data_IF_037042553690
#
_entry.id   IF_037042553690
#
_cell.length_a   1.000
_cell.length_b   1.000
_cell.length_c   1.000
_cell.angle_alpha   90.00
_cell.angle_beta   90.00
_cell.angle_gamma   90.00
#
_symmetry.space_group_name_H-M   'P 1'
#
loop_
_entity.id
_entity.type
_entity.pdbx_description
1 polymer ?
#
# COMPACT_ATOMS: atom_id res chain seq x y z
N UNK A 1 -8.04 5.33 14.16
CA UNK A 1 -7.71 3.84 14.38
C UNK A 1 -7.41 3.37 12.78
N UNK A 2 -6.10 2.59 13.52
CA UNK A 2 -5.49 2.18 11.93
C UNK A 2 -6.32 0.95 11.13
N UNK A 3 -6.77 1.30 9.86
CA UNK A 3 -6.89 0.01 9.77
C UNK A 3 -6.30 -0.36 8.44
N UNK A 4 -5.52 0.69 8.28
CA UNK A 4 -4.76 -0.04 6.36
C UNK A 4 -3.22 -0.69 6.92
N UNK A 5 -2.67 -1.60 5.83
CA UNK A 5 -1.27 -1.11 5.91
C UNK A 5 -0.95 -0.89 4.55
N UNK A 6 -0.28 -0.09 4.25
CA UNK A 6 0.44 0.70 2.42
C UNK A 6 1.53 0.11 2.56
N UNK A 7 1.73 -0.80 1.51
CA UNK A 7 3.29 -1.33 0.77
C UNK A 7 3.71 -0.92 -0.27
N UNK A 8 3.97 0.30 0.08
CA UNK A 8 4.76 0.86 -1.80
C UNK A 8 5.68 -0.33 -2.27
N UNK A 9 5.80 -0.03 -3.58
CA UNK A 9 6.59 -1.22 -4.09
C UNK A 9 6.18 -0.83 -6.17
N UNK A 10 7.30 -1.58 -6.46
CA UNK A 10 7.28 -1.42 -8.04
C UNK A 10 6.26 -2.22 -8.82
N UNK A 11 5.55 -1.20 -9.75
CA UNK A 11 4.93 -2.20 -10.64
C UNK A 11 5.51 -2.41 -12.13
N UNK A 12 5.12 -3.11 -12.67
CA UNK A 12 5.46 -3.58 -14.28
C UNK A 12 4.08 -2.71 -15.05
N UNK A 13 4.54 -1.81 -16.04
CA UNK A 13 3.80 -1.17 -16.56
C UNK A 13 3.46 -2.20 -17.84
N UNK A 14 2.28 -2.47 -18.39
CA UNK A 14 1.44 -3.41 -19.02
C UNK A 14 1.46 -2.77 -20.74
N UNK A 15 1.85 -1.69 -20.57
CA UNK A 15 1.81 -0.83 -22.07
C UNK A 15 3.38 -1.01 -22.54
N UNK A 16 4.28 -0.34 -21.88
CA UNK A 16 5.41 -0.13 -22.17
C UNK A 16 6.82 -1.17 -22.17
N UNK A 17 6.18 -2.23 -20.55
CA UNK A 17 6.59 -2.82 -19.96
C UNK A 17 8.14 -2.45 -19.03
N UNK A 18 7.66 -0.73 -18.49
CA UNK A 18 8.91 -0.26 -17.75
C UNK A 18 8.59 -0.58 -15.85
N UNK A 19 9.36 -0.42 -15.60
CA UNK A 19 9.12 -0.43 -13.83
C UNK A 19 8.71 0.81 -13.25
N UNK A 20 7.35 1.22 -12.71
CA UNK A 20 7.23 2.24 -12.15
C UNK A 20 7.10 1.75 -10.57
N UNK A 21 7.62 2.48 -9.80
CA UNK A 21 7.57 2.88 -8.01
C UNK A 21 6.32 3.65 -8.01
N UNK A 22 5.48 3.25 -7.34
CA UNK A 22 4.30 3.24 -6.60
C UNK A 22 4.46 3.73 -5.21
N UNK A 23 4.42 4.96 -4.52
CA UNK A 23 4.80 5.39 -3.45
C UNK A 23 3.78 5.27 -2.56
N UNK A 24 3.81 5.16 -1.38
CA UNK A 24 2.67 5.41 -0.17
C UNK A 24 1.78 6.38 -0.14
N UNK A 25 2.71 7.19 -0.78
CA UNK A 25 1.16 8.40 -0.69
C UNK A 25 0.35 8.09 -1.93
N UNK A 26 0.75 8.19 -2.82
CA UNK A 26 -0.01 7.74 -4.27
C UNK A 26 -1.05 6.46 -4.39
N UNK A 27 -0.64 5.46 -3.46
CA UNK A 27 -1.70 4.60 -3.10
C UNK A 27 -2.83 5.34 -2.18
N UNK A 28 -2.56 5.86 -1.50
CA UNK A 28 -3.24 6.67 -0.27
C UNK A 28 -4.39 7.73 -1.10
N UNK A 29 -3.54 8.25 -2.05
CA UNK A 29 -4.37 9.20 -2.72
C UNK A 29 -5.17 8.56 -4.12
N UNK A 30 -5.32 6.44 -4.63
CA UNK A 30 -5.50 6.43 -4.95
C UNK A 30 -6.70 5.79 -4.52
N UNK A 31 -6.71 5.38 -3.44
CA UNK A 31 -7.51 4.40 -2.24
C UNK A 31 -8.35 5.25 -1.53
N UNK A 32 -7.79 6.38 -1.76
CA UNK A 32 -8.68 7.99 -0.56
C UNK A 32 -8.62 7.67 1.13
N UNK A 33 -7.18 6.99 1.53
CA UNK A 33 -6.73 6.53 2.51
C UNK A 33 -6.41 7.76 3.33
N UNK A 34 -6.88 8.09 4.45
CA UNK A 34 -5.81 9.17 5.42
C UNK A 34 -4.86 8.68 5.65
N UNK A 35 -3.61 9.63 5.81
CA UNK A 35 -2.63 8.78 6.69
C UNK A 35 -3.06 8.36 8.26
N UNK A 36 -3.05 9.22 9.10
CA UNK A 36 -4.13 8.89 10.06
C UNK A 36 -4.40 7.44 10.32
N UNK A 37 -5.07 7.04 9.36
CA UNK A 37 -5.56 5.29 9.36
C UNK A 37 -4.69 4.20 8.69
N UNK A 38 -3.45 4.92 8.50
CA UNK A 38 -2.36 4.02 8.02
C UNK A 38 -1.26 3.37 8.36
N UNK A 39 -0.75 2.26 8.15
CA UNK A 39 0.68 2.58 8.83
C UNK A 39 1.59 2.41 7.19
N UNK A 40 2.44 2.99 6.65
CA UNK A 40 3.57 2.39 5.78
C UNK A 40 4.59 1.41 5.89
N UNK A 41 4.61 0.58 5.65
CA UNK A 41 5.27 -0.65 5.41
C UNK A 41 5.93 -0.86 4.46
N UNK A 42 7.29 -0.72 4.57
CA UNK A 42 8.44 -0.29 3.08
C UNK A 42 9.40 -2.39 3.39
N UNK A 43 9.12 -2.59 4.38
CA UNK A 43 9.92 -3.96 4.64
C UNK A 43 10.20 -4.24 5.94
N UNK A 44 10.75 -5.60 5.92
CA UNK A 44 11.39 -6.15 7.79
C UNK A 44 11.46 -5.14 8.68
N UNK A 45 11.96 -4.23 8.09
CA UNK A 45 12.52 -2.92 9.55
C UNK A 45 11.17 -2.10 9.63
N UNK A 46 10.01 -2.17 9.30
CA UNK A 46 9.01 -1.73 9.70
C UNK A 46 8.34 -2.73 10.54
N UNK A 47 8.59 -3.67 10.71
CA UNK A 47 7.84 -5.08 11.86
C UNK A 47 7.46 -3.89 13.07
N UNK A 48 8.07 -3.01 13.55
CA UNK A 48 8.04 -2.70 14.45
C UNK A 48 6.93 -1.32 14.75
N UNK A 49 6.58 -0.97 13.19
CA UNK A 49 5.07 -0.56 13.35
C UNK A 49 3.74 -1.26 13.27
N UNK A 50 3.94 -2.63 13.21
CA UNK A 50 2.68 -3.30 13.30
C UNK A 50 2.46 -3.70 14.54
N UNK A 51 3.53 -3.76 15.23
CA UNK A 51 3.53 -4.28 17.12
C UNK A 51 2.20 -3.56 17.67
N UNK A 52 1.05 -4.33 17.93
CA UNK A 52 -0.01 -3.38 18.53
C UNK A 52 -1.18 -2.84 17.72
N UNK A 53 -0.88 -3.18 15.71
CA UNK A 53 -1.47 -2.93 15.50
C UNK A 53 -2.90 -4.00 15.27
N UNK A 54 -4.30 -3.82 14.73
CA UNK A 54 -5.13 -4.71 14.41
C UNK A 54 -4.71 -5.68 13.44
N UNK A 55 -5.46 -6.70 13.96
CA UNK A 55 -4.86 -7.88 12.92
C UNK A 55 -6.15 -8.44 12.09
N UNK A 56 -6.89 -7.26 11.67
CA UNK A 56 -8.01 -6.90 10.96
C UNK A 56 -7.42 -5.78 9.48
N UNK A 57 -6.03 -5.80 9.74
CA UNK A 57 -5.56 -4.46 8.70
C UNK A 57 -5.82 -5.13 7.39
N UNK A 58 -6.55 -4.12 6.55
CA UNK A 58 -6.37 -3.86 5.19
C UNK A 58 -5.10 -3.86 4.62
N UNK A 59 -4.53 -5.01 3.72
CA UNK A 59 -3.36 -4.26 2.74
C UNK A 59 -3.75 -4.04 1.41
N UNK A 60 -2.64 -2.73 1.02
CA UNK A 60 -2.87 -2.01 0.15
C UNK A 60 -1.63 -2.13 -0.33
N UNK A 61 -1.38 -2.74 -1.85
CA UNK A 61 0.06 -2.63 -2.23
C UNK A 61 -0.04 -2.32 -3.80
N UNK A 62 0.95 -1.96 -4.75
CA UNK A 62 0.53 -1.24 -6.14
C UNK A 62 0.23 -2.65 -6.94
N UNK A 63 -0.74 -2.38 -7.54
CA UNK A 63 -1.20 -3.76 -8.80
C UNK A 63 -1.13 -3.16 -9.71
N UNK A 64 -0.81 -3.76 -11.09
CA UNK A 64 -0.26 -3.75 -12.28
C UNK A 64 -1.68 -3.92 -13.15
N UNK A 65 -2.80 -4.70 -12.78
CA UNK A 65 -3.39 -5.23 -13.22
C UNK A 65 -4.96 -4.10 -13.40
N UNK A 66 -4.45 -2.83 -12.74
CA UNK A 66 -5.02 -1.33 -12.85
C UNK A 66 -6.75 -1.86 -12.92
N UNK A 67 -6.99 -2.91 -12.11
CA UNK A 67 -8.03 -3.43 -11.38
C UNK A 67 -7.86 -3.41 -9.92
N UNK A 68 -8.26 -1.64 -9.07
CA UNK A 68 -8.77 -1.38 -8.09
C UNK A 68 -9.99 -2.14 -7.29
N UNK A 69 -9.47 -3.55 -7.28
CA UNK A 69 -11.14 -4.19 -6.31
C UNK A 69 -10.61 -4.54 -4.69
N UNK A 70 -11.37 -3.69 -3.83
CA UNK A 70 -11.41 -3.67 -2.73
C UNK A 70 -12.35 -5.40 -2.53
N UNK A 71 -11.14 -5.86 -1.67
CA UNK A 71 -11.28 -7.09 -1.18
C UNK A 71 -11.83 -6.83 0.07
#
# INVERSE_FOLDING_TARGET
MIKYIVRPGYITSRTDGDQHYISASRLMQLHGIQPSECIIFRGPEDHHKLKGADKNLINVFPRADGKYKVY
#
